data_IF_676888464518
#
_entry.id   IF_676888464518
#
_cell.length_a   1.000
_cell.length_b   1.000
_cell.length_c   1.000
_cell.angle_alpha   90.00
_cell.angle_beta   90.00
_cell.angle_gamma   90.00
#
_symmetry.space_group_name_H-M   'P 1'
#
loop_
_entity.id
_entity.type
_entity.pdbx_description
1 polymer ?
#
# COMPACT_ATOMS: atom_id res chain seq x y z
N UNK A 1 -3.65 -9.04 -18.51
CA UNK A 1 -4.34 -7.43 -17.38
C UNK A 1 -5.64 -7.89 -16.97
N UNK A 2 -5.86 -7.19 -15.87
CA UNK A 2 -7.18 -8.11 -15.04
C UNK A 2 -8.39 -6.48 -15.89
N UNK A 3 -7.81 -6.06 -15.91
CA UNK A 3 -8.63 -4.64 -16.78
C UNK A 3 -8.60 -5.17 -18.21
N UNK A 4 -8.13 -5.63 -19.25
CA UNK A 4 -8.29 -5.55 -20.62
C UNK A 4 -9.43 -6.39 -20.63
N UNK A 5 -10.23 -7.52 -19.77
CA UNK A 5 -11.17 -8.01 -19.97
C UNK A 5 -12.22 -7.38 -19.57
N UNK A 6 -12.25 -6.02 -19.37
CA UNK A 6 -13.62 -4.86 -18.94
C UNK A 6 -13.51 -4.11 -20.65
N UNK A 7 -12.70 -4.11 -21.72
CA UNK A 7 -12.78 -3.64 -22.46
C UNK A 7 -13.64 -4.51 -23.69
N UNK A 8 -14.76 -3.66 -24.25
CA UNK A 8 -15.40 -4.56 -25.32
C UNK A 8 -15.06 -5.13 -26.18
N UNK A 9 -15.27 -5.85 -26.70
CA UNK A 9 -14.53 -6.64 -27.98
C UNK A 9 -15.17 -6.03 -28.91
N UNK A 10 -13.66 -5.00 -29.74
CA UNK A 10 -13.39 -4.32 -30.65
C UNK A 10 -13.87 -3.00 -30.46
N UNK A 11 -13.52 -2.75 -29.19
CA UNK A 11 -13.58 -1.01 -27.86
C UNK A 11 -11.73 -1.40 -27.93
N UNK A 12 -10.57 -0.50 -27.71
CA UNK A 12 -9.34 0.09 -27.71
C UNK A 12 -9.69 0.29 -26.31
N UNK A 13 -10.69 0.85 -25.27
CA UNK A 13 -11.01 1.22 -24.23
C UNK A 13 -12.04 1.30 -23.29
N UNK A 14 -12.07 1.21 -22.19
CA UNK A 14 -13.40 1.72 -21.74
C UNK A 14 -13.13 3.09 -20.38
N UNK A 15 -14.15 3.53 -20.08
CA UNK A 15 -14.52 4.73 -19.41
C UNK A 15 -15.33 4.42 -18.47
N UNK A 16 -15.02 4.63 -16.91
CA UNK A 16 -15.87 4.69 -15.45
C UNK A 16 -15.71 6.02 -15.17
N UNK A 17 -17.21 6.80 -15.08
CA UNK A 17 -17.16 7.99 -14.58
C UNK A 17 -18.46 8.21 -13.28
N UNK A 18 -17.73 8.95 -12.31
CA UNK A 18 -18.65 9.05 -11.08
C UNK A 18 -18.65 10.49 -10.66
N UNK A 19 -20.30 10.92 -10.64
CA UNK A 19 -20.84 12.03 -9.95
C UNK A 19 -21.23 12.01 -8.57
N UNK A 20 -20.20 13.02 -7.79
CA UNK A 20 -20.48 12.52 -6.14
C UNK A 20 -21.30 13.93 -5.48
N UNK A 21 -22.11 13.80 -4.68
CA UNK A 21 -22.42 14.93 -4.28
C UNK A 21 -22.41 14.60 -2.58
N UNK A 22 -21.44 15.53 -2.00
CA UNK A 22 -21.27 15.42 -0.26
C UNK A 22 -21.23 16.78 0.23
N UNK A 23 -22.38 17.13 1.22
CA UNK A 23 -22.12 18.37 2.07
C UNK A 23 -21.43 19.72 1.42
N UNK A 24 -23.00 19.95 0.17
CA UNK A 24 -22.95 20.91 -1.04
C UNK A 24 -21.94 20.87 -1.97
N UNK A 25 -21.20 19.47 -2.23
CA UNK A 25 -19.96 20.08 -3.04
C UNK A 25 -19.87 18.86 -4.22
N UNK A 26 -20.20 19.01 -5.11
CA UNK A 26 -20.13 18.29 -6.57
C UNK A 26 -18.87 17.70 -7.03
N UNK A 27 -18.63 16.15 -6.68
CA UNK A 27 -16.83 16.05 -7.63
C UNK A 27 -17.60 14.91 -8.95
N UNK A 28 -16.50 15.04 -9.88
CA UNK A 28 -16.85 14.58 -10.67
C UNK A 28 -15.72 14.06 -11.45
N UNK A 29 -15.29 12.69 -11.12
CA UNK A 29 -14.16 11.45 -11.22
C UNK A 29 -14.66 10.91 -12.36
N UNK A 30 -13.64 10.70 -13.47
CA UNK A 30 -13.32 9.68 -14.90
C UNK A 30 -12.28 9.11 -14.69
N UNK A 31 -12.37 7.89 -14.95
CA UNK A 31 -11.29 6.62 -15.35
C UNK A 31 -11.33 6.13 -16.83
N UNK A 32 -10.54 6.65 -17.68
CA UNK A 32 -10.26 6.09 -19.04
C UNK A 32 -9.18 5.56 -19.02
N UNK A 33 -9.36 3.93 -19.35
CA UNK A 33 -8.35 2.11 -19.16
C UNK A 33 -8.37 2.00 -20.57
N UNK A 34 -7.52 2.37 -21.04
CA UNK A 34 -6.63 1.40 -22.10
C UNK A 34 -5.87 0.44 -22.19
N UNK A 35 -5.40 -0.70 -23.06
CA UNK A 35 -4.15 -1.43 -23.43
C UNK A 35 -3.04 -0.90 -22.55
N UNK A 36 -2.83 -0.11 -22.29
CA UNK A 36 -1.19 0.56 -21.85
C UNK A 36 -1.68 1.12 -20.60
N UNK A 37 -2.79 2.09 -20.27
CA UNK A 37 -2.24 2.98 -19.17
C UNK A 37 -3.72 3.28 -18.69
N UNK A 38 -4.09 3.67 -17.21
CA UNK A 38 -4.82 4.67 -16.96
C UNK A 38 -4.81 6.29 -17.23
N UNK A 39 -5.94 6.74 -17.30
CA UNK A 39 -6.23 7.91 -17.42
C UNK A 39 -6.90 8.83 -16.38
N UNK A 40 -6.86 9.30 -14.96
CA UNK A 40 -7.25 9.57 -14.95
C UNK A 40 -8.10 11.44 -14.72
N UNK A 41 -9.37 11.58 -14.46
CA UNK A 41 -9.95 12.94 -14.50
C UNK A 41 -10.64 13.60 -13.50
N UNK A 42 -10.15 14.84 -12.90
CA UNK A 42 -11.05 15.42 -12.09
C UNK A 42 -11.85 16.94 -12.79
N UNK A 43 -13.36 16.81 -13.05
CA UNK A 43 -13.58 17.80 -13.60
C UNK A 43 -13.31 18.14 -14.87
N UNK A 44 -13.15 16.82 -15.23
CA UNK A 44 -12.37 17.10 -17.23
C UNK A 44 -10.97 17.20 -17.09
N UNK A 45 -10.76 17.70 -16.45
CA UNK A 45 -8.75 17.55 -16.07
C UNK A 45 -8.12 16.42 -15.44
N UNK A 46 -6.84 16.55 -16.86
CA UNK A 46 -6.14 15.23 -15.91
C UNK A 46 -5.49 15.48 -15.20
N UNK A 47 -5.47 14.60 -14.46
CA UNK A 47 -4.64 14.55 -12.87
C UNK A 47 -2.91 13.45 -13.28
N UNK A 48 -2.47 14.10 -12.99
CA UNK A 48 -0.98 13.51 -13.03
C UNK A 48 -0.47 12.21 -12.40
N UNK A 49 -0.89 12.80 -11.07
CA UNK A 49 -0.09 11.56 -9.91
C UNK A 49 -1.42 11.14 -9.30
N UNK A 50 -0.89 9.68 -8.97
CA UNK A 50 -2.31 8.98 -8.84
C UNK A 50 -2.86 9.47 -7.58
N UNK A 51 -2.05 10.06 -6.63
CA UNK A 51 -2.04 10.41 -4.82
C UNK A 51 -3.03 11.08 -4.88
N UNK A 52 -3.38 12.70 -6.27
CA UNK A 52 -4.11 13.67 -6.02
C UNK A 52 -5.62 13.09 -6.34
N UNK A 53 -5.75 11.68 -6.93
CA UNK A 53 -6.94 10.87 -7.26
C UNK A 53 -7.52 10.35 -6.08
N UNK A 54 -6.40 9.33 -5.48
CA UNK A 54 -7.17 8.69 -4.19
C UNK A 54 -7.52 9.35 -3.33
N UNK A 55 -8.72 8.90 -2.36
CA UNK A 55 -9.06 9.73 -1.29
C UNK A 55 -10.23 11.22 -1.61
N UNK A 56 -10.15 11.25 -2.69
CA UNK A 56 -11.35 12.04 -3.26
C UNK A 56 -12.32 11.37 -2.62
N UNK A 57 -12.97 10.69 -3.11
CA UNK A 57 -14.36 10.25 -2.36
C UNK A 57 -13.86 8.55 -2.03
N UNK A 58 -14.32 8.06 -1.04
CA UNK A 58 -14.11 6.58 -0.37
C UNK A 58 -15.75 5.56 -0.66
N UNK A 59 -15.52 4.96 -1.31
CA UNK A 59 -16.40 3.73 -1.30
C UNK A 59 -16.06 2.36 -0.79
N UNK A 60 -16.97 1.85 0.23
CA UNK A 60 -16.82 0.76 0.71
C UNK A 60 -17.55 -0.64 -0.10
N UNK A 61 -16.67 -1.07 -0.14
CA UNK A 61 -17.02 -2.02 -0.97
C UNK A 61 -16.88 -3.85 -0.48
N UNK A 62 -17.84 -4.68 0.06
CA UNK A 62 -17.95 -5.43 1.00
C UNK A 62 -18.40 -6.77 -0.39
N UNK A 63 -17.79 -7.92 -0.85
CA UNK A 63 -17.89 -9.02 -1.70
C UNK A 63 -17.00 -10.10 -0.87
N UNK A 64 -17.56 -11.61 -1.37
CA UNK A 64 -17.24 -12.92 -0.67
C UNK A 64 -15.71 -13.08 -0.86
N UNK A 65 -14.82 -12.68 -2.28
CA UNK A 65 -13.59 -12.72 -1.81
C UNK A 65 -13.21 -11.73 -0.82
N UNK A 66 -13.66 -10.74 -0.13
CA UNK A 66 -12.70 -10.24 1.25
C UNK A 66 -12.67 -11.21 2.08
N UNK A 67 -13.46 -12.54 1.90
CA UNK A 67 -12.86 -13.18 3.08
C UNK A 67 -12.14 -13.96 3.07
N UNK A 68 -11.37 -13.76 1.72
CA UNK A 68 -9.88 -14.18 1.31
C UNK A 68 -8.93 -13.33 2.59
N UNK A 69 -9.38 -12.53 3.07
CA UNK A 69 -8.11 -11.75 3.54
C UNK A 69 -7.55 -12.39 4.79
N UNK A 70 -8.83 -12.88 5.34
CA UNK A 70 -8.18 -14.50 6.79
C UNK A 70 -7.54 -15.27 6.46
N UNK A 71 -7.34 -15.97 5.25
CA UNK A 71 -7.02 -17.16 4.64
C UNK A 71 -5.92 -16.59 3.38
N UNK A 72 -5.63 -15.40 3.00
CA UNK A 72 -4.49 -15.26 2.26
C UNK A 72 -3.34 -14.97 3.02
N UNK A 73 -2.38 -14.53 2.06
CA UNK A 73 -0.91 -14.65 2.23
C UNK A 73 -0.71 -13.21 2.61
N UNK A 74 0.22 -12.74 3.51
CA UNK A 74 0.54 -11.43 4.49
C UNK A 74 0.50 -10.48 3.27
N UNK A 75 1.32 -10.86 2.34
CA UNK A 75 1.48 -9.84 1.14
C UNK A 75 -0.21 -8.99 0.71
N UNK A 76 -1.27 -10.33 0.63
CA UNK A 76 -2.37 -9.60 0.90
C UNK A 76 -2.65 -8.46 1.65
N UNK A 77 -2.56 -9.35 2.77
CA UNK A 77 -3.25 -8.47 3.98
C UNK A 77 -2.37 -7.16 4.05
N UNK A 78 -1.11 -6.66 3.89
CA UNK A 78 -0.26 -6.10 3.77
C UNK A 78 -0.90 -4.74 2.79
N UNK A 79 -1.11 -5.15 1.67
CA UNK A 79 -1.87 -4.45 0.73
C UNK A 79 -2.98 -3.71 0.46
N UNK A 80 -4.10 -4.94 1.73
CA UNK A 80 -5.38 -3.94 2.18
C UNK A 80 -5.24 -2.88 3.12
N UNK A 81 -4.43 -3.08 4.03
CA UNK A 81 -3.76 -2.04 4.98
C UNK A 81 -3.47 -0.73 4.12
N UNK A 82 -2.63 -1.13 3.26
CA UNK A 82 -1.74 0.29 2.29
C UNK A 82 -2.84 0.58 1.20
N UNK A 83 -3.80 -0.05 1.06
CA UNK A 83 -5.08 0.44 0.29
C UNK A 83 -5.78 1.63 1.29
N UNK A 84 -6.16 0.68 2.09
CA UNK A 84 -6.90 2.19 3.22
C UNK A 84 -6.17 3.29 3.54
N UNK A 85 -5.15 3.02 4.11
CA UNK A 85 -4.11 3.98 4.72
C UNK A 85 -3.68 4.91 2.94
N UNK A 86 -3.92 4.61 2.04
CA UNK A 86 -3.71 5.90 0.73
C UNK A 86 -4.83 6.32 0.93
N UNK A 87 -5.99 5.84 1.09
CA UNK A 87 -7.29 6.55 1.03
C UNK A 87 -7.45 7.71 2.11
N UNK A 88 -6.75 7.67 3.02
CA UNK A 88 -6.81 8.42 4.71
C UNK A 88 -5.57 9.75 4.24
N UNK A 89 -4.13 9.08 3.33
CA UNK A 89 -3.16 9.76 3.94
C UNK A 89 -2.25 9.94 2.08
N UNK A 90 -2.42 11.42 1.75
CA UNK A 90 -1.54 11.38 0.95
C UNK A 90 0.16 11.30 1.19
N UNK A 91 0.66 11.74 2.00
CA UNK A 91 1.82 11.40 2.41
C UNK A 91 1.96 10.16 2.77
N UNK A 92 1.29 9.25 3.20
CA UNK A 92 1.23 7.76 3.38
C UNK A 92 1.90 6.99 1.81
N UNK A 93 1.09 7.73 0.92
CA UNK A 93 0.69 7.38 -0.75
C UNK A 93 2.40 7.49 -1.38
N UNK A 94 2.84 8.81 -1.47
CA UNK A 94 4.02 9.12 -1.78
C UNK A 94 5.08 8.65 -0.94
N UNK A 95 5.20 8.05 0.31
CA UNK A 95 6.08 7.59 1.14
C UNK A 95 6.40 6.23 0.68
N UNK A 96 5.22 5.45 0.63
CA UNK A 96 4.85 3.77 -0.06
C UNK A 96 5.80 4.10 -1.62
N UNK A 97 5.72 5.15 -2.23
CA UNK A 97 5.97 4.96 -3.65
C UNK A 97 7.19 5.28 -3.63
N UNK A 98 8.15 5.89 -2.96
CA UNK A 98 9.21 6.42 -2.63
C UNK A 98 10.25 4.89 -2.43
N UNK A 99 9.37 4.18 -0.85
CA UNK A 99 9.88 2.79 -0.90
C UNK A 99 10.23 1.84 -1.95
N UNK A 100 8.92 1.75 -2.52
CA UNK A 100 8.87 0.57 -4.04
C UNK A 100 10.10 1.31 -4.62
N UNK A 101 10.19 2.54 -4.92
CA UNK A 101 11.42 3.11 -5.92
C UNK A 101 12.68 2.97 -5.55
N UNK A 102 12.92 2.91 -4.40
CA UNK A 102 14.21 2.69 -3.63
C UNK A 102 14.45 0.93 -3.04
N UNK A 103 13.57 0.19 -2.92
CA UNK A 103 13.62 -1.05 -3.36
C UNK A 103 14.07 -1.52 -4.60
N UNK A 104 13.42 -0.55 -5.76
CA UNK A 104 13.70 -1.30 -6.95
C UNK A 104 15.28 -1.16 -7.04
N UNK A 105 15.77 -0.06 -6.77
CA UNK A 105 16.96 0.62 -7.79
C UNK A 105 18.06 -0.38 -6.33
N UNK A 106 17.45 -0.62 -5.07
CA UNK A 106 18.50 -0.90 -4.30
C UNK A 106 18.77 -2.75 -4.81
N UNK A 107 17.78 -3.27 -5.08
CA UNK A 107 17.41 -4.66 -5.85
C UNK A 107 18.28 -4.66 -7.46
N UNK A 108 18.16 -3.89 -8.08
CA UNK A 108 19.04 -3.65 -9.61
C UNK A 108 20.40 -3.04 -9.36
N UNK A 109 20.86 -2.67 -7.72
CA UNK A 109 22.68 -2.82 -7.59
C UNK A 109 22.56 -3.85 -7.83
N UNK A 110 22.18 -4.64 -6.60
CA UNK A 110 22.70 -5.95 -6.14
C UNK A 110 22.61 -7.45 -6.92
N UNK A 111 22.03 -7.10 -8.26
CA UNK A 111 22.46 -7.63 -9.58
C UNK A 111 23.02 -7.57 -10.54
N UNK A 112 23.91 -6.37 -10.35
CA UNK A 112 25.14 -6.48 -10.94
C UNK A 112 26.12 -6.93 -10.73
N UNK A 113 27.07 -7.42 -12.18
CA UNK A 113 28.29 -8.46 -11.80
C UNK A 113 29.25 -7.75 -11.02
N UNK A 114 29.49 -6.99 -10.51
CA UNK A 114 30.05 -5.92 -9.95
C UNK A 114 29.25 -5.43 -8.81
N UNK A 115 28.93 -5.68 -7.75
CA UNK A 115 27.90 -4.94 -6.52
C UNK A 115 29.05 -3.69 -6.24
N UNK A 116 28.20 -2.54 -6.26
CA UNK A 116 28.83 -1.40 -5.36
C UNK A 116 27.98 -0.87 -4.34
N UNK A 117 29.15 -2.01 -3.17
CA UNK A 117 28.50 -1.82 -1.34
C UNK A 117 28.06 -0.25 -1.28
N UNK A 118 28.80 0.74 -1.50
CA UNK A 118 28.19 2.30 -1.15
C UNK A 118 27.11 2.41 -2.14
N UNK A 119 27.02 2.73 -2.83
CA UNK A 119 25.31 2.50 -3.51
C UNK A 119 24.35 2.14 -2.68
N UNK A 120 24.33 0.47 -2.77
CA UNK A 120 23.49 -0.17 -2.08
C UNK A 120 23.08 -0.16 -0.47
N UNK A 121 24.46 0.68 0.36
CA UNK A 121 24.44 1.09 1.83
C UNK A 121 23.63 2.40 1.40
N UNK A 122 23.73 3.21 0.94
CA UNK A 122 23.10 4.63 0.20
C UNK A 122 21.78 4.41 0.00
N UNK A 123 21.13 3.15 -0.52
CA UNK A 123 19.39 3.35 -1.27
C UNK A 123 19.03 2.82 0.52
N UNK A 124 19.63 1.92 1.31
CA UNK A 124 19.79 1.45 2.44
C UNK A 124 19.22 1.59 3.46
N UNK A 125 19.81 3.03 3.55
CA UNK A 125 19.74 4.13 4.47
C UNK A 125 18.33 4.66 4.09
N UNK A 126 18.11 5.62 3.01
CA UNK A 126 17.09 5.99 2.65
C UNK A 126 15.93 5.28 2.47
N UNK A 127 15.57 3.82 2.51
CA UNK A 127 14.65 2.72 2.62
C UNK A 127 14.53 3.06 3.83
N UNK A 128 15.30 2.89 5.31
CA UNK A 128 15.04 2.90 6.85
C UNK A 128 14.05 3.93 6.88
N UNK A 129 14.29 5.49 6.95
CA UNK A 129 13.57 6.58 6.65
C UNK A 129 12.09 6.39 6.57
N UNK A 130 11.92 6.23 5.32
CA UNK A 130 10.47 6.06 4.71
C UNK A 130 10.09 4.70 5.07
N UNK A 131 10.60 3.37 5.49
CA UNK A 131 10.14 2.16 5.93
C UNK A 131 9.92 2.05 7.35
N UNK A 132 10.42 3.17 8.20
CA UNK A 132 9.90 3.34 9.34
C UNK A 132 8.96 3.76 9.49
N UNK A 133 8.88 5.06 8.44
CA UNK A 133 7.27 5.91 8.83
C UNK A 133 5.75 5.10 7.98
N UNK A 134 6.27 3.95 7.28
CA UNK A 134 5.72 2.94 6.80
C UNK A 134 4.66 2.04 8.02
N UNK A 135 5.96 1.26 8.87
CA UNK A 135 6.01 0.32 9.75
C UNK A 135 5.15 1.12 10.96
N UNK A 136 5.63 2.39 11.50
CA UNK A 136 4.88 2.78 12.41
C UNK A 136 3.52 3.33 11.78
N UNK A 137 2.48 3.67 10.66
CA UNK A 137 1.63 4.20 10.29
C UNK A 137 0.42 2.97 10.34
N UNK A 138 1.51 1.57 9.76
CA UNK A 138 0.33 0.51 9.26
C UNK A 138 -0.20 0.38 10.80
N UNK A 139 1.05 -0.25 12.13
CA UNK A 139 0.82 -0.42 13.14
C UNK A 139 -0.39 0.41 13.91
N UNK A 140 -0.46 1.42 14.05
CA UNK A 140 -1.49 2.57 14.27
C UNK A 140 -2.46 2.40 14.06
N UNK A 141 -2.70 2.01 12.42
CA UNK A 141 -4.17 1.92 11.55
C UNK A 141 -4.68 0.66 12.29
N UNK A 142 -3.91 -0.39 12.63
CA UNK A 142 -4.29 -1.74 12.95
C UNK A 142 -4.49 -1.76 14.75
N UNK A 143 -3.94 -0.68 15.38
CA UNK A 143 -4.35 -0.50 16.69
C UNK A 143 -5.78 0.31 16.83
N UNK A 144 -5.82 0.93 15.65
CA UNK A 144 -7.08 1.75 15.85
C UNK A 144 -8.18 1.03 15.08
N UNK A 145 -8.39 0.13 14.10
CA UNK A 145 -8.76 -0.62 13.58
C UNK A 145 -9.36 -1.77 14.43
N UNK A 146 -8.50 -2.52 15.14
CA UNK A 146 -8.93 -3.50 16.24
C UNK A 146 -9.74 -2.46 17.44
N UNK A 147 -9.21 -1.62 17.73
CA UNK A 147 -9.98 -0.90 18.82
C UNK A 147 -11.82 -0.85 18.44
N UNK A 148 -11.82 -0.13 17.03
CA UNK A 148 -13.40 -0.34 16.47
C UNK A 148 -13.94 -1.58 16.36
N UNK A 149 -13.34 -2.65 15.49
CA UNK A 149 -13.89 -4.43 15.51
C UNK A 149 -13.84 -4.52 16.81
N UNK A 150 -13.27 -4.49 17.73
CA UNK A 150 -13.67 -5.22 18.97
C UNK A 150 -15.39 -4.30 19.81
N UNK A 151 -15.12 -2.92 19.32
CA UNK A 151 -16.34 -2.37 19.68
C UNK A 151 -18.18 -2.64 18.74
N UNK A 152 -17.76 -3.18 17.78
CA UNK A 152 -18.75 -3.78 16.84
C UNK A 152 -18.81 -5.16 16.87
N UNK A 153 -17.81 -6.27 16.88
CA UNK A 153 -18.19 -7.24 17.16
C UNK A 153 -19.55 -7.93 17.86
N UNK A 154 -19.47 -7.80 18.92
CA UNK A 154 -20.44 -8.41 19.40
C UNK A 154 -22.13 -8.30 19.25
N UNK A 155 -21.82 -7.22 18.47
CA UNK A 155 -23.09 -6.85 17.56
C UNK A 155 -23.45 -8.27 16.48
N UNK A 156 -22.30 -9.07 16.00
CA UNK A 156 -22.15 -9.79 14.57
C UNK A 156 -22.01 -11.32 15.37
N UNK A 157 -22.05 -10.88 16.69
CA UNK A 157 -20.99 -12.60 17.18
C UNK A 157 -22.02 -12.79 18.30
N UNK A 158 -22.72 -14.30 18.81
CA UNK A 158 -23.42 -14.15 19.89
C UNK A 158 -22.24 -14.92 20.93
N UNK A 159 -20.97 -15.44 20.04
CA UNK A 159 -20.16 -15.89 21.40
C UNK A 159 -19.05 -15.02 21.94
N UNK A 160 -18.63 -15.32 22.85
CA UNK A 160 -17.75 -14.92 23.95
C UNK A 160 -16.46 -14.64 23.33
N UNK A 161 -15.86 -15.00 21.95
CA UNK A 161 -14.73 -14.66 21.44
C UNK A 161 -14.18 -13.45 21.32
N UNK A 162 -13.01 -13.47 21.66
CA UNK A 162 -12.13 -12.02 21.16
C UNK A 162 -11.78 -11.99 20.06
N UNK A 163 -11.61 -10.93 19.25
CA UNK A 163 -10.76 -10.64 17.89
C UNK A 163 -9.72 -9.77 18.36
N UNK A 164 -8.86 -10.65 17.91
CA UNK A 164 -7.01 -9.78 17.44
C UNK A 164 -6.51 -10.01 16.33
N UNK A 165 -5.81 -8.35 15.89
CA UNK A 165 -4.88 -8.77 14.87
C UNK A 165 -3.96 -7.78 15.50
N UNK A 166 -2.30 -8.08 14.83
CA UNK A 166 -1.25 -7.95 15.25
C UNK A 166 -0.12 -7.36 14.02
N UNK A 167 0.32 -6.57 14.23
CA UNK A 167 1.18 -6.26 13.40
C UNK A 167 2.47 -6.61 13.60
N UNK A 168 2.53 -7.65 12.59
CA UNK A 168 4.14 -8.46 12.26
C UNK A 168 4.74 -7.69 11.47
N UNK A 169 6.00 -7.62 12.10
CA UNK A 169 7.27 -7.00 11.14
C UNK A 169 8.91 -7.77 11.72
N UNK A 170 9.51 -7.16 10.93
CA UNK A 170 10.90 -7.88 10.91
C UNK A 170 12.29 -7.30 12.08
N UNK A 171 10.99 -6.31 12.32
CA UNK A 171 12.07 -5.58 13.70
C UNK A 171 11.36 -5.85 15.10
N UNK A 172 11.43 -5.24 16.10
CA UNK A 172 11.13 -4.69 17.21
C UNK A 172 10.39 -3.26 16.79
N UNK A 173 9.38 -3.15 17.76
CA UNK A 173 8.52 -1.72 17.53
C UNK A 173 9.11 -0.70 18.67
N UNK A 174 9.78 -1.65 20.14
CA UNK A 174 10.02 -1.24 21.08
C UNK A 174 11.30 -0.25 20.90
N UNK A 175 11.55 0.47 21.49
CA UNK A 175 13.06 1.55 20.97
C UNK A 175 13.21 1.95 20.10
N UNK A 176 14.18 2.18 19.29
CA UNK A 176 15.02 3.02 18.02
C UNK A 176 14.50 1.94 16.98
N UNK A 177 13.46 1.92 16.06
CA UNK A 177 12.93 1.35 15.20
C UNK A 177 14.23 1.48 13.85
N UNK A 178 14.76 2.63 13.69
CA UNK A 178 15.78 3.05 12.94
C UNK A 178 17.14 1.93 13.14
N UNK A 179 17.60 1.77 14.21
CA UNK A 179 18.77 0.95 14.71
C UNK A 179 18.29 -0.29 14.46
N UNK A 180 17.38 -0.56 15.01
CA UNK A 180 17.13 -2.23 14.71
C UNK A 180 17.05 -2.92 13.30
N UNK A 181 16.42 -1.72 12.44
CA UNK A 181 16.17 -1.90 10.77
C UNK A 181 17.76 -1.83 10.31
N UNK A 182 18.66 -0.96 10.76
CA UNK A 182 20.06 -1.17 10.43
C UNK A 182 20.76 -2.27 10.20
N UNK A 183 20.77 -2.78 12.04
CA UNK A 183 21.42 -4.22 12.29
C UNK A 183 20.52 -5.41 11.40
N UNK A 184 19.14 -5.41 11.46
CA UNK A 184 18.77 -6.29 10.33
C UNK A 184 18.85 -6.16 8.88
N UNK A 185 19.20 -4.77 8.19
CA UNK A 185 19.46 -5.09 7.25
C UNK A 185 20.86 -5.53 6.83
N UNK A 186 21.80 -5.07 7.27
CA UNK A 186 23.21 -5.18 7.45
C UNK A 186 23.55 -6.96 7.68
N UNK A 187 22.84 -6.73 8.32
CA UNK A 187 22.58 -9.19 8.48
C UNK A 187 21.92 -9.59 7.29
N UNK A 188 21.07 -9.32 6.71
CA UNK A 188 20.84 -9.42 5.68
C UNK A 188 21.46 -9.54 4.18
N UNK A 189 22.28 -7.95 3.77
CA UNK A 189 23.19 -7.99 3.16
C UNK A 189 24.18 -8.80 3.19
N UNK A 190 24.78 -9.10 4.53
CA UNK A 190 25.97 -10.34 4.46
C UNK A 190 25.79 -11.62 3.88
N UNK A 191 24.56 -12.04 4.42
CA UNK A 191 23.86 -13.19 3.61
C UNK A 191 23.82 -12.88 1.91
N UNK A 192 22.95 -11.96 1.38
CA UNK A 192 22.79 -11.46 -0.23
C UNK A 192 24.34 -11.92 -0.67
N UNK A 193 25.35 -11.46 -0.02
CA UNK A 193 26.52 -11.34 -0.60
C UNK A 193 26.92 -12.51 -0.92
N UNK A 194 26.39 -13.58 -0.14
CA UNK A 194 26.59 -15.06 -0.19
C UNK A 194 26.09 -15.82 -1.62
N UNK A 195 25.22 -15.19 -1.86
CA UNK A 195 24.18 -16.03 -3.14
C UNK A 195 24.49 -15.20 -4.41
N UNK A 196 25.17 -14.08 -4.62
CA UNK A 196 25.69 -13.71 -5.93
C UNK A 196 27.29 -13.66 -6.16
#
# INVERSE_FOLDING_TARGET
NQMDSMIMHGCNEFCVQAIVESNNRKEELKVIVDHQKKHLFRFQNSVKKYSDFIGIENAILFCPDDLSLFTSSPKNRRRFIDMELMKLSKTYTSTLSSYQKLLKQRNQALKQNKVDECLVHIYLNQMIDVQSVIIKQRNEFIHSLMKKARELYPFFSNEKEEIEAKYMTFISLDGDMKVHMKEAYEKAFEKEKKYH
#
